data_IF_901665674876
#
_entry.id   IF_901665674876
#
_cell.length_a   1.000
_cell.length_b   1.000
_cell.length_c   1.000
_cell.angle_alpha   90.00
_cell.angle_beta   90.00
_cell.angle_gamma   90.00
#
_symmetry.space_group_name_H-M   'P 1'
#
loop_
_entity.id
_entity.type
_entity.pdbx_description
1 polymer ?
#
# COMPACT_ATOMS: atom_id res chain seq x y z
N UNK A 1 5.15 -12.57 -28.65
CA UNK A 1 5.39 -11.07 -28.62
C UNK A 1 6.00 -10.67 -27.35
N UNK A 2 7.31 -10.30 -27.45
CA UNK A 2 8.21 -9.96 -26.78
C UNK A 2 8.11 -9.16 -25.83
N UNK A 3 8.15 -9.45 -24.31
CA UNK A 3 7.63 -8.34 -23.44
C UNK A 3 8.77 -7.58 -23.50
N UNK A 4 9.18 -6.05 -23.20
CA UNK A 4 10.31 -6.12 -22.93
C UNK A 4 11.30 -6.45 -21.74
N UNK A 5 12.21 -6.40 -21.80
CA UNK A 5 13.17 -6.77 -20.96
C UNK A 5 13.10 -5.69 -19.90
N UNK A 6 12.36 -4.96 -19.65
CA UNK A 6 12.14 -3.45 -18.72
C UNK A 6 11.28 -3.73 -17.51
N UNK A 7 10.48 -4.53 -17.84
CA UNK A 7 9.33 -4.88 -16.94
C UNK A 7 9.43 -6.05 -15.73
N UNK A 8 10.05 -6.57 -16.61
CA UNK A 8 10.38 -8.47 -15.78
C UNK A 8 11.52 -8.32 -14.54
N UNK A 9 12.29 -7.27 -14.57
CA UNK A 9 13.46 -7.78 -13.65
C UNK A 9 13.02 -7.09 -11.68
N UNK A 10 11.99 -6.93 -11.77
CA UNK A 10 11.52 -6.71 -10.11
C UNK A 10 11.33 -8.44 -10.32
N UNK A 11 11.81 -9.33 -9.24
CA UNK A 11 11.14 -10.79 -9.15
C UNK A 11 9.69 -10.52 -8.90
N UNK A 12 9.46 -9.60 -7.87
CA UNK A 12 7.91 -9.86 -6.96
C UNK A 12 6.88 -9.40 -8.50
N UNK A 13 7.26 -8.13 -9.51
CA UNK A 13 6.24 -8.06 -10.47
C UNK A 13 6.45 -9.57 -11.68
N UNK A 14 6.80 -10.20 -11.52
CA UNK A 14 7.62 -11.64 -12.69
C UNK A 14 6.33 -12.41 -11.90
N UNK A 15 6.57 -12.44 -10.63
CA UNK A 15 5.81 -13.74 -9.38
C UNK A 15 4.14 -13.30 -9.61
N UNK A 16 4.07 -11.95 -9.44
CA UNK A 16 2.35 -11.58 -9.71
C UNK A 16 1.99 -11.70 -11.24
N UNK A 17 2.80 -11.40 -11.92
CA UNK A 17 1.76 -11.85 -13.51
C UNK A 17 1.56 -13.53 -13.54
N UNK A 18 2.81 -14.55 -13.35
CA UNK A 18 2.59 -15.80 -13.13
C UNK A 18 1.56 -15.94 -12.12
N UNK A 19 0.76 -15.42 -11.29
CA UNK A 19 -0.41 -16.29 -10.57
C UNK A 19 -1.21 -15.28 -10.81
N UNK A 20 -1.50 -14.11 -11.56
CA UNK A 20 -3.14 -14.03 -11.99
C UNK A 20 -3.38 -13.41 -13.11
N UNK A 21 -2.52 -13.71 -14.39
CA UNK A 21 -2.85 -14.20 -15.99
C UNK A 21 -3.14 -14.87 -16.18
N UNK A 22 -3.47 -16.39 -15.51
CA UNK A 22 -4.03 -17.60 -16.08
C UNK A 22 -5.87 -17.31 -14.99
N UNK A 23 -5.81 -16.32 -14.16
CA UNK A 23 -7.34 -15.78 -13.79
C UNK A 23 -8.10 -14.56 -14.99
N UNK A 24 -6.84 -13.70 -14.73
CA UNK A 24 -7.56 -12.31 -15.24
C UNK A 24 -6.75 -12.04 -16.38
N UNK A 25 -6.50 -12.75 -17.52
CA UNK A 25 -6.28 -12.56 -18.29
C UNK A 25 -4.83 -11.57 -18.76
N UNK A 26 -3.90 -10.69 -19.64
CA UNK A 26 -3.08 -10.08 -19.68
C UNK A 26 -3.34 -8.65 -19.47
N UNK A 27 -2.83 -8.11 -17.94
CA UNK A 27 -3.14 -6.28 -17.67
C UNK A 27 -2.31 -5.78 -18.62
N UNK A 28 -2.85 -4.52 -18.52
CA UNK A 28 -2.04 -3.28 -18.92
C UNK A 28 -1.07 -2.99 -17.74
N UNK A 29 -0.18 -2.63 -18.66
CA UNK A 29 1.20 -1.98 -17.34
C UNK A 29 1.44 -0.41 -17.60
N UNK A 30 2.12 0.25 -16.23
CA UNK A 30 2.60 1.10 -16.57
C UNK A 30 3.66 1.47 -15.70
N UNK A 31 4.78 2.05 -16.02
CA UNK A 31 6.07 2.08 -14.85
C UNK A 31 6.57 3.46 -14.77
N UNK A 32 6.61 4.04 -13.95
CA UNK A 32 7.50 4.92 -13.15
C UNK A 32 8.77 4.53 -12.46
N UNK A 33 9.39 5.84 -11.96
CA UNK A 33 10.81 5.67 -11.78
C UNK A 33 10.57 5.09 -10.32
N UNK A 34 9.58 5.14 -9.48
CA UNK A 34 9.54 4.33 -8.27
C UNK A 34 8.45 2.96 -8.34
N UNK A 35 7.62 2.75 -9.34
CA UNK A 35 6.68 2.45 -9.21
C UNK A 35 5.92 1.68 -10.33
N UNK A 36 5.48 0.47 -10.08
CA UNK A 36 4.99 -0.10 -11.39
C UNK A 36 3.70 -0.52 -11.09
N UNK A 37 2.80 -0.30 -12.32
CA UNK A 37 1.63 -0.62 -11.75
C UNK A 37 0.50 -1.07 -12.90
N UNK A 38 -0.14 -2.74 -12.66
CA UNK A 38 -0.73 -3.39 -13.38
C UNK A 38 -2.05 -3.29 -13.66
N UNK A 39 -2.85 -3.28 -14.59
CA UNK A 39 -4.37 -3.00 -14.51
C UNK A 39 -5.12 -4.19 -15.04
N UNK A 40 -5.55 -4.95 -14.58
CA UNK A 40 -6.82 -6.20 -15.35
C UNK A 40 -8.21 -5.10 -15.40
N UNK A 41 -8.87 -6.18 -16.19
CA UNK A 41 -10.37 -6.16 -16.55
C UNK A 41 -11.11 -7.08 -17.06
N UNK A 42 -11.79 -7.40 -16.25
CA UNK A 42 -12.69 -8.64 -16.33
C UNK A 42 -14.24 -8.52 -16.33
N UNK A 43 -15.18 -9.34 -16.31
CA UNK A 43 -16.19 -9.47 -16.09
C UNK A 43 -16.69 -9.73 -14.53
N UNK A 44 -17.74 -9.28 -13.75
CA UNK A 44 -18.17 -9.95 -12.24
C UNK A 44 -19.25 -10.84 -13.49
N UNK A 45 -19.45 -11.68 -12.01
CA UNK A 45 -20.25 -13.08 -12.12
C UNK A 45 -21.48 -12.77 -12.41
N UNK A 46 -22.06 -11.59 -11.74
CA UNK A 46 -23.78 -11.25 -11.65
C UNK A 46 -24.14 -10.99 -13.15
N UNK A 47 -25.54 -10.84 -13.24
CA UNK A 47 -26.35 -10.87 -14.59
C UNK A 47 -26.55 -9.47 -14.23
N UNK A 48 -26.97 -8.37 -15.64
CA UNK A 48 -26.22 -8.14 -16.33
C UNK A 48 -24.24 -8.63 -15.93
N UNK A 49 -23.10 -8.66 -16.20
CA UNK A 49 -22.02 -8.69 -16.49
C UNK A 49 -21.51 -7.14 -16.18
N UNK A 50 -21.21 -6.99 -15.49
CA UNK A 50 -20.41 -5.43 -15.31
C UNK A 50 -18.45 -5.77 -15.04
N UNK A 51 -18.40 -4.62 -15.75
CA UNK A 51 -17.08 -4.55 -16.22
C UNK A 51 -16.20 -4.11 -14.79
N UNK A 52 -15.25 -4.94 -14.51
CA UNK A 52 -14.63 -4.54 -13.21
C UNK A 52 -12.96 -4.58 -13.57
N UNK A 53 -12.02 -4.05 -12.57
CA UNK A 53 -10.71 -3.42 -12.60
C UNK A 53 -10.41 -3.90 -11.37
N UNK A 54 -9.49 -4.44 -11.61
CA UNK A 54 -8.12 -4.92 -10.75
C UNK A 54 -6.86 -3.55 -10.74
N UNK A 55 -6.53 -3.26 -9.77
CA UNK A 55 -5.38 -2.19 -10.44
C UNK A 55 -4.38 -2.89 -8.96
N UNK A 56 -3.02 -3.21 -9.31
CA UNK A 56 -1.60 -4.02 -9.03
C UNK A 56 -0.86 -2.63 -8.88
N UNK A 57 -0.34 -2.10 -7.52
CA UNK A 57 0.69 -0.91 -7.24
C UNK A 57 1.87 -2.07 -6.39
N UNK A 58 2.97 -2.13 -7.30
CA UNK A 58 4.24 -2.63 -6.95
C UNK A 58 5.71 -1.13 -6.20
N UNK A 59 5.65 -0.84 -5.34
CA UNK A 59 6.48 0.01 -4.73
C UNK A 59 7.92 -0.55 -4.85
N UNK A 60 8.97 -0.08 -6.38
CA UNK A 60 9.86 -0.48 -6.56
C UNK A 60 10.96 0.09 -6.00
N UNK A 61 11.44 1.49 -5.38
CA UNK A 61 12.04 2.05 -4.69
C UNK A 61 12.33 1.94 -2.83
N UNK A 62 11.41 2.27 -2.20
CA UNK A 62 11.18 1.80 -0.69
C UNK A 62 11.16 0.33 -0.23
N UNK A 63 12.07 -0.19 -0.22
CA UNK A 63 11.88 -1.40 0.34
C UNK A 63 12.92 -1.54 1.72
N UNK A 64 12.58 -0.38 2.06
CA UNK A 64 13.06 -0.62 3.44
C UNK A 64 11.90 -0.25 4.57
N UNK A 65 11.73 -0.70 5.79
CA UNK A 65 11.14 -0.88 6.74
C UNK A 65 11.87 -0.43 8.19
N UNK A 66 10.88 0.47 8.76
CA UNK A 66 11.44 0.84 10.16
C UNK A 66 10.94 -0.24 11.09
N UNK A 67 9.65 -0.90 11.36
CA UNK A 67 9.64 -2.13 12.21
C UNK A 67 9.59 -3.41 11.29
N UNK A 68 9.40 -4.28 11.99
CA UNK A 68 9.40 -5.83 12.01
C UNK A 68 8.02 -6.23 10.79
N UNK A 69 7.96 -6.88 10.11
CA UNK A 69 6.91 -7.34 9.18
C UNK A 69 6.20 -8.50 10.36
N UNK A 70 5.03 -8.22 10.00
CA UNK A 70 4.09 -9.02 10.96
C UNK A 70 3.21 -9.96 9.87
N UNK A 71 2.76 -11.16 10.36
CA UNK A 71 2.44 -12.17 9.53
C UNK A 71 1.11 -12.02 10.17
N UNK A 72 -0.42 -11.93 9.34
CA UNK A 72 -1.63 -11.70 9.82
C UNK A 72 -2.49 -13.16 9.02
N UNK A 73 -2.60 -14.16 9.62
CA UNK A 73 -3.84 -14.95 8.81
C UNK A 73 -4.67 -14.79 8.17
N UNK A 74 -5.01 -15.01 7.48
CA UNK A 74 -5.97 -14.46 6.16
C UNK A 74 -6.73 -15.99 5.57
N UNK A 75 -7.96 -16.11 5.70
CA UNK A 75 -8.63 -16.88 5.25
C UNK A 75 -9.99 -16.72 4.50
N UNK A 76 -10.22 -17.34 3.40
CA UNK A 76 -11.36 -16.89 2.63
C UNK A 76 -12.01 -18.54 2.66
N UNK A 77 -13.34 -18.63 2.67
CA UNK A 77 -14.15 -19.66 2.94
C UNK A 77 -15.67 -19.31 2.09
N UNK A 78 -16.05 -19.81 0.64
CA UNK A 78 -16.44 -19.66 -0.45
C UNK A 78 -17.22 -21.06 -0.63
N UNK A 79 -18.46 -21.30 -1.29
CA UNK A 79 -19.04 -22.16 -1.96
C UNK A 79 -18.12 -22.69 -3.30
N UNK A 80 -17.09 -21.88 -3.58
CA UNK A 80 -15.79 -22.49 -5.01
C UNK A 80 -14.46 -22.04 -4.24
N UNK A 81 -14.28 -21.41 -3.43
CA UNK A 81 -12.62 -21.23 -3.00
C UNK A 81 -12.78 -21.64 -1.50
N UNK A 82 -11.90 -22.58 -0.88
CA UNK A 82 -11.29 -22.51 0.52
C UNK A 82 -9.97 -22.30 0.49
N UNK A 83 -9.37 -21.69 1.04
CA UNK A 83 -8.06 -21.31 1.29
C UNK A 83 -7.52 -20.79 2.46
N UNK A 84 -6.26 -21.02 2.78
CA UNK A 84 -6.13 -19.86 3.62
C UNK A 84 -4.49 -19.51 3.38
N UNK A 85 -3.88 -18.37 3.93
CA UNK A 85 -2.12 -17.86 3.71
C UNK A 85 -2.20 -16.57 4.76
N UNK A 86 -0.86 -16.61 5.30
CA UNK A 86 -0.46 -15.46 5.91
C UNK A 86 -0.05 -14.20 4.62
N UNK A 87 -0.44 -12.94 4.90
CA UNK A 87 -0.52 -11.75 4.78
C UNK A 87 1.07 -11.37 5.39
N UNK A 88 1.88 -11.12 4.96
CA UNK A 88 3.10 -10.41 5.09
C UNK A 88 2.69 -8.94 5.05
N UNK A 89 2.63 -8.03 5.90
CA UNK A 89 2.63 -6.44 6.13
C UNK A 89 3.36 -5.96 6.95
N UNK A 90 3.59 -4.59 6.97
CA UNK A 90 4.13 -3.93 8.03
C UNK A 90 3.48 -3.88 9.34
N UNK A 91 3.83 -3.49 10.00
CA UNK A 91 3.54 -3.20 11.62
C UNK A 91 2.04 -2.30 11.48
N UNK A 92 1.04 -1.75 12.12
CA UNK A 92 0.23 -1.04 11.84
C UNK A 92 0.85 0.29 12.31
N UNK A 93 1.77 0.89 13.05
CA UNK A 93 2.60 2.28 13.33
C UNK A 93 3.42 2.50 12.22
N UNK A 94 3.62 1.65 11.37
CA UNK A 94 4.63 2.30 10.19
C UNK A 94 3.49 2.45 9.40
N UNK A 95 2.53 1.54 9.15
CA UNK A 95 1.89 1.76 7.61
C UNK A 95 1.00 3.23 8.48
N UNK A 96 0.44 3.34 9.46
CA UNK A 96 0.24 4.78 9.62
C UNK A 96 1.03 6.19 9.75
N UNK A 97 2.67 6.45 10.14
CA UNK A 97 3.28 6.70 9.66
C UNK A 97 3.53 7.41 7.58
N UNK A 98 3.05 6.23 7.61
CA UNK A 98 3.52 6.18 5.63
C UNK A 98 1.79 6.76 5.30
N UNK A 99 0.66 6.90 5.84
CA UNK A 99 -0.54 7.18 5.73
C UNK A 99 -0.62 9.24 6.05
N UNK A 100 0.64 9.30 7.34
CA UNK A 100 0.87 10.55 7.76
C UNK A 100 2.05 11.48 7.13
N UNK A 101 2.57 10.39 6.06
CA UNK A 101 3.33 10.76 5.09
C UNK A 101 2.82 11.47 3.92
N UNK A 102 1.90 10.46 3.38
CA UNK A 102 1.22 10.49 2.40
C UNK A 102 -0.11 12.17 2.57
N UNK A 103 -0.44 12.00 3.52
CA UNK A 103 -1.53 13.48 3.48
C UNK A 103 -0.51 14.50 4.32
N UNK A 104 0.58 14.45 4.29
CA UNK A 104 1.38 16.07 4.77
C UNK A 104 1.22 16.46 2.93
N UNK A 105 2.16 15.32 2.04
CA UNK A 105 2.51 15.33 0.83
C UNK A 105 1.76 15.87 -0.01
N UNK A 106 -0.19 15.25 -0.11
CA UNK A 106 -1.09 15.30 -0.90
C UNK A 106 -2.23 15.67 -0.89
N UNK A 107 -2.40 16.04 0.75
CA UNK A 107 -3.69 16.65 1.04
C UNK A 107 -5.24 15.81 0.72
N UNK A 108 -5.14 14.63 1.01
CA UNK A 108 -6.60 13.80 0.60
C UNK A 108 -7.26 13.06 1.71
N UNK A 109 -8.47 13.13 1.93
CA UNK A 109 -9.30 13.08 2.90
C UNK A 109 -9.02 11.77 3.04
N UNK A 110 -9.21 10.81 1.92
CA UNK A 110 -9.01 9.32 2.60
C UNK A 110 -7.49 9.07 3.34
N UNK A 111 -6.83 9.90 3.52
CA UNK A 111 -5.66 9.40 4.34
C UNK A 111 -5.68 10.02 5.73
N UNK A 112 -6.36 11.09 5.85
CA UNK A 112 -6.98 11.71 7.00
C UNK A 112 -8.14 10.23 8.10
N UNK A 113 -8.92 9.95 6.86
CA UNK A 113 -9.79 9.09 7.49
C UNK A 113 -9.30 7.80 8.14
N UNK A 114 -8.24 7.38 7.14
CA UNK A 114 -7.43 5.95 7.29
C UNK A 114 -6.29 6.33 8.72
N UNK A 115 -6.07 7.21 9.13
CA UNK A 115 -5.26 7.97 10.37
C UNK A 115 -6.09 7.75 11.08
N UNK A 116 -7.36 8.46 11.15
CA UNK A 116 -8.94 8.44 12.70
C UNK A 116 -8.94 7.47 12.70
N UNK A 117 -9.42 6.43 11.75
CA UNK A 117 -9.63 5.24 11.94
C UNK A 117 -8.59 4.06 12.78
N UNK A 118 -7.27 4.15 12.52
CA UNK A 118 -5.78 3.06 12.94
C UNK A 118 -5.78 3.91 14.43
N UNK A 119 -6.00 5.24 14.84
CA UNK A 119 -5.77 5.81 16.04
C UNK A 119 -6.45 5.28 16.72
N UNK A 120 -7.88 4.98 16.34
CA UNK A 120 -8.63 4.30 17.04
C UNK A 120 -7.94 2.56 17.93
N UNK A 121 -7.47 1.99 17.66
CA UNK A 121 -6.73 0.78 17.80
C UNK A 121 -5.80 0.89 18.94
N UNK A 122 -6.30 -0.01 19.90
CA UNK A 122 -5.60 0.20 21.20
C UNK A 122 -4.09 -0.19 21.32
N UNK A 123 -3.42 -0.93 20.35
CA UNK A 123 -2.68 -1.51 19.83
C UNK A 123 -1.54 -0.45 19.39
N UNK A 124 -2.05 0.65 19.22
CA UNK A 124 -0.99 1.69 18.60
C UNK A 124 -0.29 2.97 19.33
N UNK A 125 0.90 2.64 18.61
CA UNK A 125 2.04 3.58 19.42
C UNK A 125 2.41 4.83 18.81
N UNK A 126 1.51 5.94 19.13
CA UNK A 126 1.48 7.56 18.61
C UNK A 126 3.15 7.92 18.76
N UNK A 127 4.25 7.63 19.30
CA UNK A 127 5.51 7.71 19.04
C UNK A 127 6.38 7.48 18.31
N UNK A 128 5.84 6.00 18.00
CA UNK A 128 6.20 4.90 16.84
C UNK A 128 5.62 5.64 15.47
N UNK A 129 4.41 5.91 15.30
CA UNK A 129 3.90 6.92 14.22
C UNK A 129 4.84 7.77 13.45
N UNK A 130 5.12 8.43 14.67
CA UNK A 130 5.77 10.13 14.40
C UNK A 130 7.54 9.53 13.85
N UNK A 131 7.70 8.29 14.65
CA UNK A 131 9.13 8.23 14.61
C UNK A 131 9.01 7.83 13.13
N UNK A 132 8.28 6.87 12.49
CA UNK A 132 8.29 5.72 11.32
C UNK A 132 7.96 7.17 10.12
N UNK A 133 7.17 8.20 10.11
CA UNK A 133 6.89 9.32 9.66
C UNK A 133 7.97 10.06 9.06
N UNK A 134 8.96 10.67 10.14
CA UNK A 134 10.19 11.24 10.53
C UNK A 134 10.84 10.72 9.57
N UNK A 135 11.40 9.53 9.92
CA UNK A 135 12.23 8.63 8.85
C UNK A 135 12.24 8.64 7.76
N UNK A 136 10.87 7.63 6.83
CA UNK A 136 10.19 8.17 5.37
C UNK A 136 10.81 9.81 4.93
N UNK A 137 10.28 11.10 6.01
CA UNK A 137 10.50 12.08 5.81
C UNK A 137 12.39 12.23 5.10
N UNK A 138 12.79 12.33 6.03
CA UNK A 138 14.57 12.04 5.74
C UNK A 138 14.87 11.48 5.00
N UNK A 139 14.41 9.96 4.62
CA UNK A 139 14.83 9.23 3.47
C UNK A 139 14.33 9.60 2.30
N UNK A 140 12.88 9.96 2.15
CA UNK A 140 12.75 10.92 1.14
C UNK A 140 13.42 12.07 0.38
N UNK A 141 13.98 12.86 1.06
CA UNK A 141 14.66 14.61 1.25
C UNK A 141 13.70 15.30 1.18
N UNK A 142 12.78 14.80 2.16
CA UNK A 142 11.44 16.18 2.00
C UNK A 142 11.82 16.39 3.73
N UNK A 143 12.09 17.62 3.68
CA UNK A 143 12.86 18.89 5.08
C UNK A 143 11.24 19.27 5.72
N UNK A 144 10.92 18.45 6.76
CA UNK A 144 9.96 18.52 7.39
C UNK A 144 10.19 19.91 8.18
N UNK A 145 9.71 21.10 7.96
CA UNK A 145 9.64 22.40 8.58
C UNK A 145 8.60 21.89 10.20
N UNK A 146 9.10 22.47 11.07
CA UNK A 146 8.47 22.28 12.35
C UNK A 146 8.43 23.66 12.30
N UNK A 147 6.73 24.06 11.67
CA UNK A 147 5.89 25.16 12.27
C UNK A 147 5.35 24.81 14.04
N UNK A 148 6.27 25.60 14.18
CA UNK A 148 6.24 26.23 16.01
C UNK A 148 4.76 26.31 16.41
N UNK A 149 3.71 25.19 16.15
CA UNK A 149 2.38 25.61 17.13
C UNK A 149 2.95 26.55 18.45
N UNK A 150 2.89 27.75 17.84
CA UNK A 150 2.90 28.47 19.23
C UNK A 150 1.47 28.50 20.27
N UNK A 151 2.49 28.20 21.76
CA UNK A 151 1.21 27.47 22.65
C UNK A 151 0.51 28.56 23.04
N UNK A 152 -0.93 28.11 22.23
CA UNK A 152 -1.98 29.51 22.25
C UNK A 152 -2.48 29.19 23.95
N UNK A 153 -1.66 30.02 25.08
CA UNK A 153 -2.00 29.72 26.72
C UNK A 153 -3.35 30.15 26.71
N UNK A 154 -3.89 29.30 27.15
CA UNK A 154 -5.52 29.64 27.61
C UNK A 154 -5.84 30.78 28.53
N UNK A 155 -6.43 31.69 28.38
CA UNK A 155 -7.03 32.70 29.08
C UNK A 155 -8.42 32.95 28.81
#
# INVERSE_FOLDING_TARGET
>A
MHFPRTVVTSYEAAGTLGVLDPWLGKPRWKQTEGRVTLVYRFDSEDSPPIRLRLKVEINSREHFRIYDMQRIPFTVTSRWFNGSCDIHTYELDELLGTKMRALYQRKKGRDLFDLAMGLKKSSVDADRIVAAFSEYMDRGGHRVRRLSFGHAHNR
#
